data_IF_745725156537
#
_entry.id   IF_745725156537
#
_cell.length_a   1.000
_cell.length_b   1.000
_cell.length_c   1.000
_cell.angle_alpha   90.00
_cell.angle_beta   90.00
_cell.angle_gamma   90.00
#
_symmetry.space_group_name_H-M   'P 1'
#
loop_
_entity.id
_entity.type
_entity.pdbx_description
1 polymer ?
#
# COMPACT_ATOMS: atom_id res chain seq x y z
N UNK A 1 23.78 -27.24 -50.55
CA UNK A 1 23.21 -26.29 -50.26
C UNK A 1 22.05 -26.77 -49.08
N UNK A 2 22.65 -26.91 -47.95
CA UNK A 2 22.24 -27.34 -46.95
C UNK A 2 21.26 -26.08 -46.11
N UNK A 3 19.57 -26.31 -46.26
CA UNK A 3 18.81 -25.03 -45.91
C UNK A 3 18.89 -25.31 -43.89
N UNK A 4 19.23 -23.94 -43.04
CA UNK A 4 19.10 -24.44 -42.27
C UNK A 4 17.97 -23.41 -41.79
N UNK A 5 16.98 -24.48 -41.28
CA UNK A 5 15.58 -23.84 -40.80
C UNK A 5 16.15 -23.07 -39.15
N UNK A 6 15.97 -21.70 -39.01
CA UNK A 6 16.20 -21.20 -37.83
C UNK A 6 14.82 -21.02 -37.12
N UNK A 7 14.81 -21.67 -36.19
CA UNK A 7 13.55 -21.84 -35.46
C UNK A 7 13.49 -20.76 -34.27
N UNK A 8 13.13 -19.62 -34.47
CA UNK A 8 12.95 -18.13 -33.82
C UNK A 8 12.01 -18.51 -32.12
N UNK A 9 12.63 -19.02 -31.56
CA UNK A 9 12.19 -19.29 -30.04
C UNK A 9 11.78 -17.88 -29.45
N UNK A 10 10.69 -17.34 -29.81
CA UNK A 10 9.82 -15.60 -29.38
C UNK A 10 9.96 -16.62 -27.77
N UNK A 11 10.56 -15.86 -26.67
CA UNK A 11 10.29 -15.99 -24.91
C UNK A 11 9.17 -14.90 -25.17
N UNK A 12 8.29 -15.50 -25.09
CA UNK A 12 6.93 -15.09 -24.16
C UNK A 12 7.45 -14.26 -22.78
N UNK A 13 7.57 -12.87 -23.00
CA UNK A 13 8.40 -11.93 -22.38
C UNK A 13 6.74 -12.29 -21.09
N UNK A 14 6.49 -12.72 -20.06
CA UNK A 14 5.43 -13.08 -19.24
C UNK A 14 5.68 -11.28 -18.51
N UNK A 15 4.15 -10.07 -18.96
CA UNK A 15 4.23 -9.00 -18.25
C UNK A 15 4.44 -8.86 -16.65
N UNK A 16 5.59 -8.98 -16.03
CA UNK A 16 5.51 -9.01 -14.69
C UNK A 16 4.99 -7.47 -14.33
N UNK A 17 3.73 -7.47 -13.89
CA UNK A 17 3.20 -6.88 -12.81
C UNK A 17 4.22 -5.75 -12.27
N UNK A 18 3.61 -4.35 -12.42
CA UNK A 18 4.21 -3.30 -11.94
C UNK A 18 3.95 -3.27 -10.38
N UNK A 19 5.07 -3.57 -9.67
CA UNK A 19 4.92 -2.98 -7.96
C UNK A 19 5.28 -2.02 -8.07
N UNK A 20 4.36 -0.97 -7.77
CA UNK A 20 4.13 0.27 -7.72
C UNK A 20 2.63 0.93 -7.31
N UNK A 21 2.59 0.59 -6.07
CA UNK A 21 1.61 1.11 -5.29
C UNK A 21 2.25 2.19 -4.15
N UNK A 22 1.46 3.33 -4.00
CA UNK A 22 1.80 4.36 -3.29
C UNK A 22 0.54 5.00 -2.07
N UNK A 23 0.44 4.71 -0.48
CA UNK A 23 -0.38 5.14 -0.31
C UNK A 23 0.40 6.55 0.74
N UNK A 24 -0.70 7.67 1.02
CA UNK A 24 0.27 8.95 2.26
C UNK A 24 -1.20 8.86 3.31
N UNK A 25 -1.14 9.04 4.11
CA UNK A 25 -1.63 9.35 5.19
C UNK A 25 -1.66 10.62 6.32
N UNK A 26 -2.65 11.18 6.43
CA UNK A 26 -3.08 12.16 6.79
C UNK A 26 -4.35 12.11 8.34
N UNK A 27 -3.33 11.75 9.59
CA UNK A 27 -4.90 12.23 10.69
C UNK A 27 -5.65 13.21 10.52
N UNK A 28 -6.59 13.59 11.51
CA UNK A 28 -7.55 14.26 11.56
C UNK A 28 -6.79 15.79 12.34
N UNK A 29 -6.24 15.32 13.12
CA UNK A 29 -5.52 16.87 13.47
C UNK A 29 -4.50 17.45 12.39
N UNK A 30 -3.78 16.67 11.51
CA UNK A 30 -2.77 17.12 10.99
C UNK A 30 -3.50 17.90 9.11
N UNK A 31 -4.92 17.21 9.41
CA UNK A 31 -5.62 18.53 8.14
C UNK A 31 -6.54 19.34 8.52
N UNK A 32 -6.23 20.09 7.44
CA UNK A 32 -7.09 22.12 8.22
C UNK A 32 -8.59 21.38 8.49
N UNK A 33 -9.44 20.75 7.82
CA UNK A 33 -10.85 20.50 7.83
C UNK A 33 -11.07 19.56 9.33
N UNK A 34 -10.16 19.06 9.47
CA UNK A 34 -9.98 17.64 10.43
C UNK A 34 -10.44 16.49 9.68
N UNK A 35 -10.59 16.09 8.67
CA UNK A 35 -10.79 15.20 8.32
C UNK A 35 -9.80 13.86 8.29
N UNK A 36 -9.78 12.77 8.32
CA UNK A 36 -8.73 11.70 8.18
C UNK A 36 -8.87 11.68 6.24
N UNK A 37 -7.88 10.97 6.02
CA UNK A 37 -7.18 11.25 4.54
C UNK A 37 -6.47 10.22 4.14
N UNK A 38 -6.59 9.32 3.77
CA UNK A 38 -5.92 8.22 3.28
C UNK A 38 -5.92 8.41 1.28
N UNK A 39 -4.41 8.26 0.74
CA UNK A 39 -4.43 7.91 -0.62
C UNK A 39 -4.05 6.36 -1.10
N UNK A 40 -4.49 6.14 -2.50
CA UNK A 40 -3.91 5.52 -3.56
C UNK A 40 -3.42 5.60 -4.63
N UNK A 41 -2.36 5.24 -5.39
CA UNK A 41 -2.27 5.21 -6.56
C UNK A 41 -1.91 3.53 -6.84
N UNK A 42 -3.05 2.59 -7.43
CA UNK A 42 -3.17 1.79 -8.51
C UNK A 42 -2.01 1.36 -9.68
N UNK A 43 -0.89 1.12 -9.62
CA UNK A 43 0.10 1.19 -10.69
C UNK A 43 0.12 -0.07 -11.17
N UNK A 44 -0.40 0.22 -12.48
CA UNK A 44 -0.48 -1.42 -13.20
C UNK A 44 -0.75 -1.09 -14.91
N UNK A 45 0.93 -2.07 -15.30
CA UNK A 45 0.47 -1.83 -17.05
C UNK A 45 -0.89 -2.47 -17.68
N UNK A 46 -1.71 -3.16 -16.88
CA UNK A 46 -2.33 -3.89 -17.20
C UNK A 46 -4.11 -3.15 -16.74
N UNK A 47 -4.26 -2.52 -15.28
CA UNK A 47 -5.41 -1.98 -15.03
C UNK A 47 -5.76 -0.80 -15.64
N UNK A 48 -7.36 -1.13 -16.05
CA UNK A 48 -7.93 0.14 -16.67
C UNK A 48 -8.58 0.44 -15.21
N UNK A 49 -8.72 1.81 -15.02
CA UNK A 49 -9.11 2.53 -13.76
C UNK A 49 -10.51 2.66 -13.77
N UNK A 50 -11.25 1.61 -13.14
CA UNK A 50 -12.75 1.51 -12.65
C UNK A 50 -12.90 1.47 -10.93
N UNK A 51 -14.01 1.97 -10.59
CA UNK A 51 -14.56 1.95 -9.34
C UNK A 51 -15.87 1.52 -9.87
N UNK A 52 -16.04 0.21 -8.63
CA UNK A 52 -17.03 -0.64 -8.74
C UNK A 52 -17.96 -0.13 -7.74
N UNK A 53 -19.29 -0.64 -7.38
CA UNK A 53 -19.73 -0.19 -6.36
C UNK A 53 -21.00 -1.48 -6.15
N UNK A 54 -21.23 -2.17 -5.39
CA UNK A 54 -21.84 -3.43 -4.02
C UNK A 54 -22.78 -2.76 -3.08
N UNK A 55 -23.75 -2.84 -3.55
CA UNK A 55 -25.17 -2.68 -2.56
C UNK A 55 -24.79 -3.11 -1.11
N UNK A 56 -25.57 -2.78 -0.26
CA UNK A 56 -25.95 -3.59 0.97
C UNK A 56 -26.80 -4.57 0.93
N UNK A 57 -26.18 -5.61 1.39
CA UNK A 57 -27.41 -7.15 1.24
C UNK A 57 -27.60 -7.66 2.65
N UNK A 58 -28.87 -8.13 2.45
CA UNK A 58 -29.10 -9.22 3.67
C UNK A 58 -28.56 -10.55 3.26
N UNK A 59 -28.11 -11.51 3.73
CA UNK A 59 -27.78 -12.78 3.58
C UNK A 59 -28.39 -14.09 4.44
N UNK A 60 -29.16 -15.38 3.86
CA UNK A 60 -29.22 -16.25 4.31
C UNK A 60 -28.54 -17.15 4.67
N UNK A 61 -29.08 -17.75 5.65
CA UNK A 61 -28.01 -18.81 6.84
C UNK A 61 -27.24 -20.10 5.92
N UNK A 62 -26.34 -20.00 5.38
CA UNK A 62 -25.81 -20.86 4.18
C UNK A 62 -25.37 -20.18 3.23
N UNK A 63 -26.29 -19.10 2.91
CA UNK A 63 -25.19 -18.34 1.83
C UNK A 63 -23.66 -17.99 1.60
N UNK A 64 -23.29 -18.18 0.19
CA UNK A 64 -21.63 -18.83 0.06
C UNK A 64 -20.99 -17.43 -0.56
N UNK A 65 -20.09 -16.56 0.34
CA UNK A 65 -19.34 -15.43 -1.05
C UNK A 65 -18.42 -16.47 -1.33
N UNK A 66 -18.69 -16.50 -3.01
CA UNK A 66 -17.53 -16.69 -3.77
C UNK A 66 -15.98 -15.64 -3.85
N UNK A 67 -14.67 -16.50 -3.48
CA UNK A 67 -13.23 -15.64 -3.44
C UNK A 67 -13.02 -16.11 -4.59
N UNK A 68 -12.38 -14.98 -5.13
CA UNK A 68 -12.15 -14.79 -6.82
C UNK A 68 -10.81 -14.07 -6.51
N UNK A 69 -9.58 -14.22 -6.92
CA UNK A 69 -8.17 -13.54 -6.90
C UNK A 69 -8.35 -12.64 -7.73
N UNK A 70 -7.65 -11.10 -7.11
CA UNK A 70 -7.95 -10.02 -7.57
C UNK A 70 -7.72 -9.71 -8.86
N UNK A 71 -6.46 -9.84 -9.20
CA UNK A 71 -5.50 -9.65 -10.22
C UNK A 71 -5.54 -10.70 -11.65
N UNK A 72 -6.09 -11.79 -11.30
CA UNK A 72 -5.77 -12.74 -11.98
C UNK A 72 -7.39 -13.25 -12.55
N UNK A 73 -8.16 -13.12 -11.50
CA UNK A 73 -9.51 -13.89 -11.79
C UNK A 73 -9.75 -15.16 -11.22
N UNK A 74 -8.57 -15.48 -10.78
CA UNK A 74 -8.91 -16.42 -10.81
C UNK A 74 -9.71 -17.64 -9.55
N UNK A 75 -10.68 -17.88 -9.52
CA UNK A 75 -11.54 -18.95 -8.12
C UNK A 75 -10.63 -19.34 -7.09
N UNK A 76 -10.14 -18.99 -6.16
CA UNK A 76 -9.59 -19.19 -5.27
C UNK A 76 -10.80 -20.29 -3.86
N UNK A 77 -11.97 -20.07 -3.89
CA UNK A 77 -12.84 -21.09 -3.51
C UNK A 77 -14.09 -19.77 -3.18
N UNK A 78 -14.47 -20.09 -1.61
CA UNK A 78 -15.96 -19.66 -0.98
C UNK A 78 -15.80 -19.40 0.38
N UNK A 79 -16.36 -19.03 1.30
CA UNK A 79 -16.53 -18.79 2.42
C UNK A 79 -18.00 -18.41 2.71
N UNK A 80 -18.51 -18.70 4.11
CA UNK A 80 -19.57 -18.41 4.67
C UNK A 80 -19.93 -16.45 4.47
N UNK A 81 -20.96 -16.16 3.53
CA UNK A 81 -21.76 -14.99 4.18
C UNK A 81 -22.13 -15.00 5.48
N UNK A 82 -21.76 -13.34 6.50
CA UNK A 82 -22.18 -12.53 7.09
C UNK A 82 -23.72 -12.70 7.03
N UNK A 83 -24.72 -12.23 8.09
CA UNK A 83 -25.74 -12.09 7.89
C UNK A 83 -26.07 -10.63 6.73
N UNK A 84 -25.63 -9.48 7.20
CA UNK A 84 -25.75 -8.34 6.48
C UNK A 84 -23.86 -8.25 6.06
N UNK A 85 -24.09 -7.42 4.73
CA UNK A 85 -23.22 -6.62 3.89
C UNK A 85 -23.41 -5.05 4.27
N UNK A 86 -22.51 -4.58 4.28
CA UNK A 86 -22.33 -3.13 4.19
C UNK A 86 -21.92 -2.39 2.37
N UNK A 87 -22.77 -1.62 2.19
CA UNK A 87 -22.28 -0.73 0.73
C UNK A 87 -21.19 -0.74 0.45
N UNK A 88 -20.44 -0.48 -0.41
CA UNK A 88 -18.96 -0.16 -0.57
C UNK A 88 -19.15 0.39 -1.99
N UNK A 89 -18.18 1.94 -2.33
CA UNK A 89 -18.04 2.44 -3.45
C UNK A 89 -16.77 2.43 -3.54
N UNK A 90 -16.12 1.88 -4.46
CA UNK A 90 -14.63 1.38 -4.94
C UNK A 90 -13.71 0.71 -3.46
N UNK A 91 -13.04 2.41 -2.67
CA UNK A 91 -12.72 1.75 -1.55
C UNK A 91 -12.83 1.95 -0.22
N UNK A 92 -14.10 2.76 -0.08
CA UNK A 92 -14.91 3.32 0.93
C UNK A 92 -16.17 2.63 0.71
N UNK A 93 -16.42 2.27 2.20
CA UNK A 93 -17.89 2.10 2.81
C UNK A 93 -18.73 2.60 3.24
N UNK A 94 -20.01 2.70 3.52
CA UNK A 94 -21.63 3.47 4.15
C UNK A 94 -20.98 4.25 5.68
N UNK A 95 -20.38 4.14 5.64
CA UNK A 95 -19.95 3.85 7.02
C UNK A 95 -18.33 5.13 7.17
N UNK A 96 -18.21 5.57 5.76
CA UNK A 96 -16.98 6.79 5.71
C UNK A 96 -15.13 5.36 5.91
N UNK A 97 -15.84 4.02 6.22
CA UNK A 97 -14.70 3.16 6.41
C UNK A 97 -13.74 3.07 5.40
N UNK A 98 -12.61 3.36 5.10
CA UNK A 98 -11.75 3.49 4.06
C UNK A 98 -10.54 2.57 3.99
N UNK A 99 -10.20 1.48 2.61
CA UNK A 99 -9.31 0.57 2.91
C UNK A 99 -8.01 0.53 1.36
N UNK A 100 -7.10 0.76 1.54
CA UNK A 100 -5.57 0.65 0.33
C UNK A 100 -4.92 0.07 0.90
N UNK A 101 -3.85 -0.22 -0.54
CA UNK A 101 -2.83 -0.70 -0.07
C UNK A 101 -1.97 -0.14 -1.07
N UNK A 102 -0.61 -1.18 -0.42
CA UNK A 102 0.69 -1.45 -1.22
C UNK A 102 1.03 -2.26 -1.29
N UNK A 103 1.49 -3.57 -2.10
CA UNK A 103 2.25 -4.50 -2.18
C UNK A 103 3.79 -4.61 -2.02
N UNK A 104 4.17 -5.28 -1.14
CA UNK A 104 5.78 -4.86 -1.06
C UNK A 104 6.70 -6.53 -0.86
N UNK A 105 5.77 -7.32 -1.72
CA UNK A 105 6.22 -9.00 -2.04
C UNK A 105 6.40 -9.53 -1.29
N UNK A 106 8.43 -9.11 0.01
CA UNK A 106 8.69 -9.40 0.87
C UNK A 106 9.29 -11.03 0.54
N UNK A 107 9.66 -12.09 1.16
CA UNK A 107 9.93 -13.13 1.47
C UNK A 107 9.03 -14.12 0.51
N UNK A 108 9.73 -14.67 -0.75
CA UNK A 108 8.73 -15.31 -1.62
C UNK A 108 8.72 -16.74 -1.12
N UNK A 109 8.87 -17.43 0.06
CA UNK A 109 9.10 -18.78 0.42
C UNK A 109 7.53 -18.52 1.23
N UNK A 110 7.11 -17.66 2.25
CA UNK A 110 6.62 -17.05 2.24
C UNK A 110 4.69 -16.70 1.91
N UNK A 111 4.67 -17.51 0.65
CA UNK A 111 3.54 -17.27 -0.24
C UNK A 111 2.99 -18.41 -0.21
N UNK A 112 1.39 -18.41 0.06
CA UNK A 112 0.59 -19.87 0.51
C UNK A 112 -0.14 -19.92 -0.62
N UNK A 113 0.27 -20.40 -1.36
CA UNK A 113 -1.40 -20.57 -3.06
C UNK A 113 -2.35 -21.61 -2.40
N UNK A 114 -2.59 -22.45 -1.54
CA UNK A 114 -3.73 -22.97 -0.85
C UNK A 114 -4.43 -22.36 0.17
N UNK A 115 -3.89 -20.77 0.56
CA UNK A 115 -4.63 -19.63 1.47
C UNK A 115 -5.66 -19.59 0.36
N UNK A 116 -7.07 -19.04 0.93
CA UNK A 116 -8.16 -18.22 -0.12
C UNK A 116 -8.51 -17.23 0.17
N UNK A 117 -7.92 -16.47 0.94
CA UNK A 117 -8.22 -14.86 0.90
C UNK A 117 -6.74 -14.04 0.56
N UNK A 118 -7.37 -13.60 -1.04
CA UNK A 118 -6.17 -12.64 -1.77
C UNK A 118 -6.42 -11.26 -0.69
N UNK A 119 -5.25 -10.46 -0.78
CA UNK A 119 -5.47 -9.01 -0.54
C UNK A 119 -6.41 -8.37 -0.76
N UNK A 120 -6.86 -8.33 -2.43
CA UNK A 120 -8.08 -7.65 -2.71
C UNK A 120 -9.76 -7.96 -2.67
N UNK A 121 -9.51 -9.45 -2.13
CA UNK A 121 -10.49 -9.67 -1.51
C UNK A 121 -10.52 -9.71 0.25
N UNK A 122 -9.62 -9.00 0.87
CA UNK A 122 -9.21 -8.93 2.00
C UNK A 122 -9.60 -7.49 2.65
N UNK A 123 -9.15 -6.52 1.00
CA UNK A 123 -10.34 -4.72 1.38
C UNK A 123 -11.55 -5.24 1.05
N UNK A 124 -11.82 -5.82 0.08
CA UNK A 124 -13.39 -5.80 0.04
C UNK A 124 -14.05 -6.68 0.81
N UNK A 125 -13.60 -7.72 1.83
CA UNK A 125 -14.19 -7.89 2.75
C UNK A 125 -14.01 -7.46 4.00
N UNK A 126 -13.20 -6.56 4.06
CA UNK A 126 -13.22 -5.68 5.17
C UNK A 126 -14.37 -4.69 5.40
N UNK A 127 -14.33 -4.32 4.32
CA UNK A 127 -14.88 -3.38 3.60
C UNK A 127 -16.80 -3.40 3.82
N UNK A 128 -17.02 -4.50 3.39
CA UNK A 128 -18.40 -5.52 3.32
C UNK A 128 -18.88 -5.66 4.78
N UNK A 129 -17.79 -5.88 5.95
CA UNK A 129 -18.20 -6.42 7.11
C UNK A 129 -17.49 -5.71 8.32
N UNK A 130 -17.20 -4.20 8.12
CA UNK A 130 -16.79 -3.30 9.35
C UNK A 130 -17.23 -2.20 8.90
N UNK A 131 -17.47 -1.32 9.99
CA UNK A 131 -17.89 0.04 10.27
C UNK A 131 -16.68 0.88 10.50
N UNK A 132 -15.89 0.38 11.73
CA UNK A 132 -14.59 0.84 11.57
C UNK A 132 -13.33 0.56 11.54
N UNK A 133 -11.79 1.41 11.30
CA UNK A 133 -11.00 0.81 11.02
C UNK A 133 -10.64 -0.12 11.96
N UNK A 134 -10.21 -0.08 13.21
CA UNK A 134 -10.26 -0.95 14.35
C UNK A 134 -10.98 -2.41 13.74
N UNK A 135 -12.40 -2.45 13.23
CA UNK A 135 -13.26 -3.52 13.33
C UNK A 135 -12.37 -4.24 12.21
N UNK A 136 -11.86 -2.92 10.89
CA UNK A 136 -11.88 -3.66 9.69
C UNK A 136 -10.43 -4.32 10.39
N UNK A 137 -9.70 -3.89 10.84
CA UNK A 137 -8.24 -5.16 10.98
C UNK A 137 -8.53 -6.41 11.89
N UNK A 138 -10.03 -6.30 12.71
CA UNK A 138 -10.65 -7.63 13.45
C UNK A 138 -10.73 -8.65 12.50
N UNK A 139 -11.91 -7.80 11.17
CA UNK A 139 -12.22 -9.02 10.10
C UNK A 139 -11.33 -9.45 9.46
N UNK A 140 -10.12 -8.56 8.72
CA UNK A 140 -9.40 -8.86 8.03
C UNK A 140 -8.19 -9.89 8.85
N UNK A 141 -7.96 -9.62 10.03
CA UNK A 141 -6.96 -10.83 10.52
C UNK A 141 -7.71 -12.09 10.69
N UNK A 142 -9.09 -11.97 11.18
CA UNK A 142 -9.64 -13.14 11.48
C UNK A 142 -9.88 -14.03 10.48
N UNK A 143 -10.54 -13.47 9.12
CA UNK A 143 -10.28 -14.07 7.52
C UNK A 143 -8.80 -14.42 7.10
N UNK A 144 -7.91 -14.19 7.14
CA UNK A 144 -6.72 -14.65 7.31
C UNK A 144 -6.26 -15.87 7.59
N UNK A 145 -6.49 -15.55 9.66
CA UNK A 145 -6.58 -16.87 10.17
C UNK A 145 -7.22 -18.26 9.99
N UNK A 146 -8.70 -18.16 9.69
CA UNK A 146 -9.48 -19.20 9.43
C UNK A 146 -9.19 -19.45 7.69
N UNK A 147 -9.30 -18.95 7.16
CA UNK A 147 -9.30 -19.02 5.62
C UNK A 147 -8.27 -19.04 5.29
N UNK A 148 -6.67 -18.79 5.97
CA UNK A 148 -5.79 -18.84 5.18
C UNK A 148 -5.63 -17.50 4.31
N UNK A 149 -4.03 -16.97 3.81
CA UNK A 149 -3.86 -15.71 3.27
C UNK A 149 -3.43 -16.30 2.17
N UNK A 150 -3.41 -15.80 1.28
CA UNK A 150 -2.89 -16.13 -0.58
C UNK A 150 -1.95 -15.35 -1.47
N UNK A 151 -1.92 -14.14 -1.01
CA UNK A 151 -1.32 -13.11 -1.34
C UNK A 151 0.78 -13.06 -0.73
N UNK A 152 0.99 -11.99 -1.32
CA UNK A 152 2.70 -11.82 -0.77
C UNK A 152 2.47 -10.91 0.01
N UNK A 153 3.70 -9.95 0.64
CA UNK A 153 3.58 -9.45 1.41
C UNK A 153 2.67 -7.76 1.43
N UNK A 154 1.64 -7.62 1.92
CA UNK A 154 0.94 -6.30 1.81
C UNK A 154 1.22 -4.96 3.02
N UNK A 155 1.11 -3.69 2.58
CA UNK A 155 0.81 -2.59 3.43
C UNK A 155 -0.50 -1.86 3.64
N UNK A 156 -1.56 -1.96 4.48
CA UNK A 156 -2.97 -1.23 4.10
C UNK A 156 -2.87 -0.17 4.79
N UNK A 157 -3.53 0.98 4.36
CA UNK A 157 -3.59 1.97 4.86
C UNK A 157 -5.42 1.62 5.41
N UNK A 158 -5.95 1.76 6.83
CA UNK A 158 -7.08 1.20 6.76
C UNK A 158 -7.19 2.68 7.74
N UNK A 159 -8.53 3.44 7.48
CA UNK A 159 -8.73 4.54 8.05
C UNK A 159 -10.71 4.93 7.89
N UNK A 160 -11.06 5.34 9.15
CA UNK A 160 -12.64 5.89 9.24
C UNK A 160 -12.49 7.57 9.76
N UNK A 161 -13.55 8.25 9.90
CA UNK A 161 -13.79 9.28 10.49
C UNK A 161 -12.82 9.88 11.54
N UNK A 162 -12.55 8.72 12.50
CA UNK A 162 -11.49 9.26 13.88
C UNK A 162 -10.12 8.53 13.67
N UNK A 163 -9.98 7.88 13.54
CA UNK A 163 -8.67 7.00 12.91
C UNK A 163 -8.21 6.51 11.61
N UNK A 164 -6.63 6.43 11.48
CA UNK A 164 -6.20 6.54 10.38
C UNK A 164 -4.98 5.10 10.79
N UNK A 165 -4.53 3.71 10.52
CA UNK A 165 -3.84 2.60 10.89
C UNK A 165 -3.15 2.52 9.81
N UNK A 166 -1.66 2.20 9.76
CA UNK A 166 -1.04 1.30 8.82
C UNK A 166 -0.56 -0.33 9.36
N UNK A 167 -1.09 -1.12 8.74
CA UNK A 167 -1.17 -2.18 8.72
C UNK A 167 -0.11 -3.31 7.92
N UNK A 168 1.12 -3.77 8.07
CA UNK A 168 1.83 -4.62 7.30
C UNK A 168 1.67 -6.00 7.90
N UNK A 169 1.15 -7.15 6.36
CA UNK A 169 0.76 -8.15 6.83
C UNK A 169 1.70 -8.98 5.85
N UNK A 170 1.99 -10.59 6.04
CA UNK A 170 2.77 -11.24 5.01
C UNK A 170 2.26 -12.92 5.62
N UNK A 171 2.33 -13.55 4.66
CA UNK A 171 1.83 -15.09 5.04
C UNK A 171 2.52 -15.76 5.85
N UNK A 172 2.42 -16.93 5.92
CA UNK A 172 3.70 -18.28 6.77
C UNK A 172 4.08 -18.75 5.85
N UNK A 173 4.00 -19.18 4.46
CA UNK A 173 4.46 -20.13 3.90
C UNK A 173 3.41 -21.29 3.76
N UNK A 174 3.45 -22.06 3.14
CA UNK A 174 2.97 -23.46 2.35
C UNK A 174 2.99 -24.16 3.90
N UNK A 175 1.87 -25.09 4.18
CA UNK A 175 2.04 -25.62 5.91
C UNK A 175 1.69 -25.43 6.97
N UNK A 176 1.58 -23.85 6.97
CA UNK A 176 1.59 -22.68 8.13
C UNK A 176 0.38 -21.56 7.67
N UNK A 177 -1.20 -22.20 8.16
CA UNK A 177 -2.18 -21.32 8.01
C UNK A 177 -2.26 -20.17 8.48
N UNK A 178 -2.37 -18.95 7.87
CA UNK A 178 -2.27 -17.60 8.19
C UNK A 178 -1.17 -16.63 7.78
N UNK A 179 -1.23 -15.52 8.41
CA UNK A 179 -0.51 -14.37 8.77
C UNK A 179 0.17 -14.12 9.50
N UNK A 180 1.57 -13.15 9.61
CA UNK A 180 1.98 -12.49 10.74
C UNK A 180 1.52 -11.11 10.41
N UNK A 181 0.92 -10.17 11.31
CA UNK A 181 0.81 -8.86 11.03
C UNK A 181 1.44 -8.01 11.96
N UNK A 182 1.32 -6.69 11.95
CA UNK A 182 1.46 -5.50 12.82
C UNK A 182 0.58 -4.11 11.85
N UNK A 183 0.25 -3.38 13.10
CA UNK A 183 -0.72 -2.35 12.61
C UNK A 183 -0.26 -1.38 13.84
N UNK A 184 -0.57 -0.19 13.43
CA UNK A 184 0.14 1.11 14.00
C UNK A 184 -0.72 2.20 13.45
N UNK A 185 -1.54 2.78 14.43
CA UNK A 185 -2.38 3.94 14.88
C UNK A 185 -1.51 4.93 14.36
N UNK A 186 -1.88 5.60 13.41
CA UNK A 186 -0.92 6.96 13.30
C UNK A 186 -2.19 8.06 13.99
N UNK A 187 -0.67 8.70 14.81
CA UNK A 187 -1.47 9.76 15.57
C UNK A 187 -1.95 10.97 14.85
N UNK A 188 -3.60 11.50 15.66
CA UNK A 188 -4.39 12.39 15.01
C UNK A 188 -3.57 13.37 14.39
N UNK A 189 -2.33 14.12 14.97
CA UNK A 189 -2.00 15.28 14.24
C UNK A 189 -0.23 14.86 13.37
N UNK A 190 -0.36 13.72 13.10
CA UNK A 190 0.84 13.23 12.37
C UNK A 190 0.54 13.00 10.92
N UNK A 191 1.56 13.07 10.11
CA UNK A 191 1.45 12.45 8.50
C UNK A 191 2.26 10.78 8.34
N UNK A 192 1.70 9.74 7.65
CA UNK A 192 2.58 8.72 7.18
C UNK A 192 2.11 8.46 5.91
N UNK A 193 2.96 7.34 5.42
CA UNK A 193 3.11 6.87 4.39
C UNK A 193 4.03 5.61 4.05
N UNK A 194 3.19 4.71 2.69
CA UNK A 194 3.34 3.54 2.79
C UNK A 194 3.98 3.48 1.18
N UNK A 195 4.45 2.61 0.80
CA UNK A 195 5.15 1.74 -0.39
C UNK A 195 5.22 0.60 -0.86
N UNK A 196 5.92 0.27 -1.71
CA UNK A 196 6.16 -1.35 -1.67
C UNK A 196 7.95 -1.90 -0.83
N UNK A 197 7.42 -1.00 0.07
CA UNK A 197 7.95 -1.75 0.96
C UNK A 197 7.61 -1.69 2.68
N UNK A 198 7.98 -2.76 3.54
CA UNK A 198 7.34 -2.58 4.94
C UNK A 198 8.05 -1.25 5.62
N UNK A 199 7.39 -0.29 6.13
CA UNK A 199 7.98 0.34 7.16
C UNK A 199 8.11 0.50 8.77
N UNK A 200 7.09 -0.12 9.16
CA UNK A 200 6.62 -0.92 10.67
C UNK A 200 8.14 -1.42 11.25
N UNK A 201 8.93 -0.64 11.57
CA UNK A 201 10.38 -1.29 12.39
C UNK A 201 10.11 -1.72 13.56
N UNK A 202 10.56 -1.22 14.72
CA UNK A 202 10.13 -1.11 16.08
C UNK A 202 8.32 -1.08 16.48
N UNK A 203 7.93 -1.93 17.34
CA UNK A 203 6.60 -1.19 17.38
C UNK A 203 6.52 -2.09 19.21
N UNK A 204 5.50 -1.12 19.76
CA UNK A 204 5.31 -1.18 21.31
C UNK A 204 4.50 -2.61 21.07
N UNK A 205 5.02 -3.25 22.67
CA UNK A 205 3.89 -4.62 22.75
C UNK A 205 3.07 -4.83 23.60
N UNK A 206 2.82 -3.14 24.43
CA UNK A 206 2.07 -2.99 25.64
C UNK A 206 1.34 -1.58 25.69
N UNK A 207 0.55 -1.96 24.34
CA UNK A 207 0.24 -0.56 24.13
C UNK A 207 -1.17 -1.21 23.26
N UNK A 208 -2.28 -1.69 22.92
CA UNK A 208 -3.01 -2.28 22.48
C UNK A 208 -4.44 -1.01 21.85
N UNK A 209 -3.63 0.25 22.19
CA UNK A 209 -4.78 1.08 22.03
C UNK A 209 -3.87 1.80 20.61
N UNK A 210 -3.05 1.67 20.35
CA UNK A 210 -2.24 2.18 19.20
C UNK A 210 -1.18 1.21 18.61
N UNK A 211 -1.00 0.25 18.45
CA UNK A 211 -0.63 -1.23 18.06
C UNK A 211 -1.62 -2.21 18.01
N UNK A 212 -1.84 -3.12 17.33
CA UNK A 212 -2.28 -4.26 17.20
C UNK A 212 -1.19 -4.99 16.41
N UNK A 213 -1.27 -6.62 16.71
CA UNK A 213 0.06 -7.19 16.10
C UNK A 213 -0.56 -8.56 16.02
N UNK A 214 0.15 -9.69 15.14
CA UNK A 214 -0.29 -10.97 15.37
C UNK A 214 0.65 -11.76 16.70
N UNK A 215 0.07 -13.01 17.37
CA UNK A 215 0.56 -13.05 18.68
C UNK A 215 1.48 -13.61 18.57
N UNK A 216 2.12 -14.13 17.53
CA UNK A 216 3.17 -15.11 16.50
C UNK A 216 4.39 -14.36 15.93
N UNK A 217 4.29 -13.30 15.89
CA UNK A 217 4.72 -12.45 14.86
C UNK A 217 6.14 -12.33 14.88
N UNK A 218 6.75 -12.20 16.63
CA UNK A 218 8.24 -12.55 16.81
C UNK A 218 8.53 -13.97 16.89
N UNK A 219 7.87 -14.65 17.29
CA UNK A 219 8.03 -16.14 17.43
C UNK A 219 7.85 -16.50 16.34
N UNK A 220 7.88 -16.79 15.13
CA UNK A 220 7.60 -16.67 13.65
C UNK A 220 8.87 -16.50 12.88
N UNK A 221 9.35 -15.22 13.49
CA UNK A 221 10.73 -14.69 12.75
C UNK A 221 11.56 -15.77 13.12
N UNK A 222 11.66 -15.88 14.91
CA UNK A 222 12.63 -16.85 15.23
C UNK A 222 12.53 -18.22 14.76
N UNK A 223 11.54 -18.65 14.34
CA UNK A 223 11.34 -20.05 13.79
C UNK A 223 12.16 -20.58 12.84
N UNK A 224 11.69 -18.96 11.75
CA UNK A 224 12.37 -19.05 10.16
C UNK A 224 13.46 -18.39 10.38
N UNK A 225 14.49 -18.31 11.41
CA UNK A 225 15.70 -17.57 11.64
C UNK A 225 15.63 -16.33 11.30
N UNK A 226 14.86 -15.44 10.49
CA UNK A 226 14.64 -14.10 10.64
C UNK A 226 14.91 -12.66 11.42
N UNK A 227 14.91 -13.48 13.10
CA UNK A 227 15.45 -12.90 13.83
C UNK A 227 16.28 -13.91 15.10
N UNK A 228 16.97 -13.43 15.65
CA UNK A 228 17.46 -14.19 16.91
C UNK A 228 17.80 -13.06 18.09
N UNK A 229 17.53 -11.70 17.85
CA UNK A 229 17.38 -11.37 19.35
C UNK A 229 16.26 -11.35 19.95
N UNK A 230 16.45 -10.33 20.90
CA UNK A 230 15.20 -9.81 21.94
C UNK A 230 14.47 -9.11 21.84
N UNK A 231 13.22 -9.38 22.34
CA UNK A 231 11.60 -8.82 21.55
C UNK A 231 11.74 -7.49 21.45
N UNK A 232 12.19 -6.69 22.24
CA UNK A 232 12.61 -5.11 22.15
C UNK A 232 12.79 -4.56 20.77
N UNK A 233 13.93 -5.58 20.16
CA UNK A 233 14.86 -5.56 19.43
C UNK A 233 14.44 -5.79 18.03
N UNK A 234 13.39 -6.41 18.04
CA UNK A 234 12.58 -6.82 16.84
C UNK A 234 12.12 -6.12 15.57
N UNK A 235 12.48 -5.91 14.55
CA UNK A 235 11.86 -5.06 13.49
C UNK A 235 11.02 -6.09 12.56
N UNK A 236 9.68 -5.42 12.29
CA UNK A 236 8.89 -6.28 11.83
C UNK A 236 9.36 -6.10 9.72
N UNK A 237 9.78 -5.29 9.87
CA UNK A 237 10.57 -4.18 8.53
C UNK A 237 12.03 -5.06 7.91
N UNK A 238 12.35 -5.44 8.85
CA UNK A 238 13.71 -6.15 8.25
C UNK A 238 13.96 -7.17 8.53
N UNK A 239 12.59 -8.01 9.59
CA UNK A 239 12.59 -9.72 8.73
C UNK A 239 12.03 -10.05 8.46
N UNK A 240 10.89 -9.14 7.80
CA UNK A 240 10.00 -9.77 6.77
C UNK A 240 9.78 -8.63 5.35
N UNK A 241 10.65 -7.78 4.96
CA UNK A 241 11.22 -7.15 3.59
C UNK A 241 12.27 -7.91 3.55
N UNK A 242 12.55 -7.28 2.25
CA UNK A 242 13.99 -6.93 1.73
C UNK A 242 14.06 -5.75 1.16
N UNK A 243 15.50 -5.37 2.04
CA UNK A 243 16.02 -4.38 1.79
C UNK A 243 17.11 -3.89 0.63
N UNK A 244 16.63 -3.88 -0.39
CA UNK A 244 17.46 -3.46 -1.59
C UNK A 244 17.25 -1.77 -2.12
N UNK A 245 18.28 -1.66 -3.53
CA UNK A 245 17.96 -0.02 -3.53
C UNK A 245 16.92 -0.08 -4.10
N UNK A 246 15.63 -0.92 -4.83
CA UNK A 246 14.45 -0.84 -5.06
C UNK A 246 13.62 -0.90 -3.92
N UNK A 247 13.69 -1.00 -2.99
CA UNK A 247 12.98 -0.61 -1.08
C UNK A 247 13.56 0.89 -0.93
N UNK A 248 14.66 1.28 -1.02
CA UNK A 248 15.30 2.61 -0.60
C UNK A 248 14.77 3.55 -1.67
N UNK A 249 15.43 3.62 -3.22
CA UNK A 249 14.76 4.34 -3.45
C UNK A 249 13.99 4.12 -4.76
N UNK A 250 13.05 2.96 -4.76
CA UNK A 250 12.13 2.80 -5.16
C UNK A 250 10.62 3.28 -4.25
N UNK A 251 10.74 3.14 -2.88
CA UNK A 251 9.71 2.93 -1.95
C UNK A 251 10.04 4.20 -1.07
N UNK A 252 11.08 4.12 -0.03
CA UNK A 252 11.39 4.95 1.12
C UNK A 252 11.38 5.95 0.39
N UNK A 253 12.35 6.55 -0.76
CA UNK A 253 12.05 8.15 -1.39
C UNK A 253 10.70 8.43 -1.23
N UNK A 254 9.84 8.00 -1.95
CA UNK A 254 8.15 8.31 -2.39
C UNK A 254 7.71 9.02 -0.88
N UNK A 255 7.83 8.22 0.08
CA UNK A 255 7.23 8.63 1.38
C UNK A 255 8.56 9.96 1.78
N UNK A 256 10.00 9.47 1.75
CA UNK A 256 11.03 10.59 2.19
C UNK A 256 9.90 12.05 1.46
N UNK A 257 9.68 12.50 0.20
CA UNK A 257 9.35 13.25 -0.41
C UNK A 257 7.91 13.86 -0.31
N UNK A 258 6.96 13.44 0.11
CA UNK A 258 5.98 13.43 1.06
C UNK A 258 6.24 14.44 2.19
N UNK A 259 7.57 13.83 3.36
CA UNK A 259 7.45 14.21 4.24
C UNK A 259 8.48 15.40 4.10
N UNK A 260 9.53 15.41 3.55
CA UNK A 260 9.99 16.50 3.55
C UNK A 260 8.93 17.84 2.95
N UNK A 261 7.53 17.92 2.17
CA UNK A 261 6.91 18.92 2.21
C UNK A 261 6.84 19.57 3.45
N UNK A 262 6.53 19.01 4.63
CA UNK A 262 6.05 19.27 5.72
C UNK A 262 7.19 19.53 7.14
N UNK A 263 7.93 18.53 6.72
CA UNK A 263 9.44 18.35 7.74
C UNK A 263 10.65 19.03 7.25
N UNK A 264 11.29 20.31 7.03
CA UNK A 264 12.53 20.73 6.56
C UNK A 264 13.58 20.41 7.33
N UNK A 265 13.72 19.18 8.30
CA UNK A 265 14.88 18.22 8.78
C UNK A 265 14.59 16.96 8.14
N UNK A 266 13.76 16.68 7.07
CA UNK A 266 13.35 15.67 6.38
C UNK A 266 14.89 15.09 5.59
N UNK A 267 15.89 15.90 5.22
CA UNK A 267 17.08 15.60 4.38
C UNK A 267 18.06 15.31 4.96
N UNK A 268 18.16 14.85 6.13
CA UNK A 268 19.22 14.23 7.25
C UNK A 268 19.25 13.02 6.95
N UNK A 269 18.11 12.30 6.02
CA UNK A 269 18.12 10.80 6.00
C UNK A 269 18.52 10.59 4.30
N UNK A 270 18.60 11.39 3.91
CA UNK A 270 19.09 11.26 2.56
C UNK A 270 20.20 9.91 2.23
N UNK A 271 20.92 10.08 3.66
CA UNK A 271 22.08 8.79 3.20
C UNK A 271 21.29 7.92 3.31
N UNK A 272 20.10 8.01 4.35
CA UNK A 272 19.59 6.42 4.31
C UNK A 272 19.07 5.79 2.90
N UNK A 273 18.48 7.21 2.03
CA UNK A 273 18.03 6.41 0.42
C UNK A 273 19.14 5.80 0.08
N UNK A 274 19.73 6.78 -0.13
CA UNK A 274 21.16 6.34 -0.92
C UNK A 274 21.89 5.02 -0.52
N UNK A 275 21.96 3.86 0.60
CA UNK A 275 22.07 3.22 1.30
C UNK A 275 23.26 3.20 1.95
N UNK A 276 23.70 4.56 2.10
CA UNK A 276 24.96 4.80 3.19
C UNK A 276 25.03 5.18 4.98
N UNK A 277 23.88 4.99 4.87
CA UNK A 277 23.25 4.67 7.00
C UNK A 277 21.57 3.70 6.76
N UNK A 278 22.00 2.74 7.86
CA UNK A 278 20.64 1.92 8.47
C UNK A 278 20.00 2.39 8.97
N UNK A 279 20.05 3.47 9.82
CA UNK A 279 18.86 4.57 10.12
C UNK A 279 17.69 5.05 9.73
N UNK A 280 16.68 4.31 9.04
CA UNK A 280 15.30 4.66 9.04
C UNK A 280 14.96 5.99 9.01
N UNK A 281 13.94 7.04 8.54
CA UNK A 281 13.36 7.87 8.84
C UNK A 281 11.95 7.16 9.51
N UNK A 282 10.87 7.86 10.63
CA UNK A 282 10.53 7.97 11.46
C UNK A 282 9.20 7.29 10.32
N UNK A 283 8.31 6.72 11.09
CA UNK A 283 7.40 5.49 10.38
C UNK A 283 6.15 6.73 9.87
N UNK A 284 6.04 7.72 10.84
CA UNK A 284 5.06 9.23 10.51
C UNK A 284 5.63 10.24 11.41
N UNK A 285 5.55 11.76 10.79
CA UNK A 285 6.02 12.98 11.55
C UNK A 285 4.83 13.91 11.36
N UNK A 286 4.78 14.57 12.35
CA UNK A 286 4.21 15.81 12.72
C UNK A 286 4.66 16.93 11.95
N UNK A 287 3.88 16.97 10.88
CA UNK A 287 3.74 18.40 9.76
C UNK A 287 3.94 19.42 10.41
N UNK A 288 5.19 20.55 9.72
CA UNK A 288 5.10 21.74 10.50
C UNK A 288 4.41 22.69 10.16
N UNK A 289 3.24 22.28 9.46
CA UNK A 289 1.77 22.78 9.20
C UNK A 289 0.50 21.70 8.96
N UNK A 290 -1.01 21.93 8.72
CA UNK A 290 -1.48 21.24 8.77
C UNK A 290 -1.73 21.21 7.44
N UNK A 291 -2.25 20.16 6.88
CA UNK A 291 -2.59 19.73 5.15
C UNK A 291 -3.58 19.85 4.40
N UNK A 292 -3.81 20.73 3.47
CA UNK A 292 -5.21 20.62 2.77
C UNK A 292 -5.49 19.84 1.59
N UNK A 293 -6.73 19.17 1.92
CA UNK A 293 -7.11 18.11 0.63
C UNK A 293 -6.42 18.25 -0.71
N UNK A 294 -6.27 19.50 -1.14
CA UNK A 294 -5.80 20.10 -2.63
C UNK A 294 -3.98 19.91 -2.39
N UNK A 295 -3.42 19.81 -0.85
CA UNK A 295 -2.31 19.42 -1.22
C UNK A 295 -2.14 18.04 -0.65
N UNK A 296 -2.98 17.09 -0.34
CA UNK A 296 -3.00 15.21 -0.76
C UNK A 296 -3.42 15.58 -1.73
N UNK A 297 -3.76 15.70 -2.59
CA UNK A 297 -3.63 15.55 -3.93
C UNK A 297 -2.81 15.56 -5.31
N UNK A 298 -1.73 17.04 -4.55
CA UNK A 298 -0.65 17.50 -5.04
C UNK A 298 0.51 16.78 -4.64
N UNK A 299 0.54 15.99 -3.47
CA UNK A 299 1.31 15.00 -3.07
C UNK A 299 1.58 13.63 -3.80
N UNK A 300 0.12 13.28 -4.29
CA UNK A 300 0.18 12.20 -5.48
C UNK A 300 0.73 12.49 -6.83
N UNK A 301 1.13 13.59 -7.29
CA UNK A 301 1.56 14.21 -8.34
C UNK A 301 3.40 14.34 -8.18
N UNK A 302 3.84 13.90 -6.93
CA UNK A 302 4.79 13.80 -7.00
C UNK A 302 5.87 13.53 -7.68
N UNK A 303 7.00 14.14 -8.62
CA UNK A 303 8.15 13.81 -9.03
C UNK A 303 8.89 13.82 -8.88
N UNK A 304 9.54 13.98 -7.26
CA UNK A 304 10.95 14.23 -6.89
C UNK A 304 11.24 15.92 -6.61
N UNK A 305 9.84 16.70 -7.64
CA UNK A 305 10.31 18.03 -7.62
C UNK A 305 11.09 18.64 -6.60
N UNK A 306 12.85 19.20 -7.04
CA UNK A 306 13.14 20.04 -6.14
C UNK A 306 13.77 19.50 -5.18
N UNK A 307 13.97 18.19 -5.46
CA UNK A 307 14.88 17.42 -4.45
C UNK A 307 16.26 16.76 -5.56
N UNK A 308 16.97 16.18 -4.67
CA UNK A 308 18.35 15.88 -5.67
C UNK A 308 18.02 14.16 -6.23
N UNK A 309 16.90 13.85 -6.39
CA UNK A 309 16.26 12.87 -6.98
C UNK A 309 15.02 13.42 -8.01
N UNK A 310 14.93 14.94 -8.29
CA UNK A 310 13.99 15.53 -9.16
C UNK A 310 14.80 14.51 -10.73
N UNK A 311 13.42 13.79 -11.54
CA UNK A 311 14.02 13.79 -13.14
C UNK A 311 13.67 15.03 -14.22
N UNK A 312 13.28 15.84 -13.80
CA UNK A 312 13.13 17.04 -14.53
C UNK A 312 14.80 17.25 -15.60
N UNK A 313 15.98 17.27 -14.82
CA UNK A 313 16.81 18.25 -15.06
C UNK A 313 17.93 17.34 -15.84
N UNK A 314 17.58 15.26 -15.79
CA UNK A 314 18.27 14.21 -16.64
C UNK A 314 18.54 14.79 -18.01
N UNK A 315 19.00 13.86 -18.63
CA UNK A 315 19.16 13.80 -20.28
C UNK A 315 18.29 12.94 -20.83
N UNK A 316 17.26 11.86 -20.02
CA UNK A 316 15.76 11.37 -19.78
C UNK A 316 14.85 11.78 -19.71
N UNK A 317 15.11 13.51 -19.66
CA UNK A 317 13.73 14.36 -19.25
C UNK A 317 13.57 14.64 -21.01
N UNK A 318 15.04 14.56 -21.91
CA UNK A 318 14.29 14.82 -23.07
C UNK A 318 14.20 16.44 -23.12
N UNK A 319 14.04 17.03 -24.70
CA UNK A 319 13.63 18.33 -24.71
C UNK A 319 12.72 19.43 -24.03
N UNK A 320 11.44 18.82 -23.44
CA UNK A 320 10.81 19.02 -22.81
C UNK A 320 10.73 19.04 -21.29
N UNK A 321 11.67 17.96 -20.60
CA UNK A 321 12.19 17.89 -18.92
C UNK A 321 10.53 17.34 -18.39
N UNK A 322 10.56 16.12 -19.61
CA UNK A 322 9.84 14.64 -18.79
C UNK A 322 10.00 14.21 -17.46
N UNK A 323 9.37 14.35 -16.46
CA UNK A 323 9.72 13.56 -15.56
C UNK A 323 9.69 12.04 -15.69
N UNK A 324 9.59 11.30 -16.49
CA UNK A 324 8.98 9.95 -16.61
C UNK A 324 10.51 9.34 -17.09
N UNK A 325 10.25 8.18 -16.68
CA UNK A 325 11.25 7.22 -17.07
C UNK A 325 10.79 5.96 -17.39
N UNK A 326 11.12 5.62 -18.62
CA UNK A 326 10.74 4.12 -19.17
C UNK A 326 11.42 3.08 -18.35
N UNK A 327 10.51 2.21 -18.44
CA UNK A 327 11.24 0.64 -17.44
C UNK A 327 11.89 -0.01 -19.03
N UNK A 328 13.21 -1.01 -17.97
CA UNK A 328 13.39 -1.24 -16.67
C UNK A 328 13.67 -0.04 -16.29
N UNK A 329 13.52 -0.02 -14.59
CA UNK A 329 13.71 0.76 -13.85
C UNK A 329 15.52 1.02 -13.65
N UNK A 330 16.24 0.04 -13.82
CA UNK A 330 17.59 -0.13 -13.91
C UNK A 330 18.11 -0.33 -14.97
N UNK A 331 19.40 -0.11 -15.51
CA UNK A 331 20.15 -0.51 -16.54
C UNK A 331 21.38 -0.04 -16.13
N UNK A 332 22.16 -1.05 -17.16
CA UNK A 332 24.10 -0.98 -16.92
C UNK A 332 24.24 -0.10 -18.00
N UNK A 333 25.37 0.42 -17.78
CA UNK A 333 26.53 1.15 -18.49
C UNK A 333 27.98 0.52 -17.76
N UNK A 334 28.87 0.18 -18.86
CA UNK A 334 30.12 -0.25 -18.43
C UNK A 334 30.28 -1.37 -17.50
N UNK A 335 29.23 -2.14 -16.72
CA UNK A 335 29.73 -3.16 -16.11
C UNK A 335 29.05 -2.45 -14.45
N UNK A 336 28.48 -1.22 -14.69
CA UNK A 336 27.73 -0.45 -13.44
C UNK A 336 26.35 -0.19 -13.58
N UNK A 337 25.68 -0.86 -12.54
CA UNK A 337 24.58 -0.64 -12.73
C UNK A 337 23.91 0.20 -12.22
N UNK A 338 22.91 1.09 -12.92
CA UNK A 338 22.13 2.29 -12.27
C UNK A 338 20.83 2.51 -12.28
N UNK A 339 19.79 2.88 -11.91
CA UNK A 339 19.02 3.09 -11.16
C UNK A 339 18.21 4.70 -12.07
N UNK A 340 16.52 4.73 -12.36
CA UNK A 340 16.09 5.72 -12.46
C UNK A 340 14.91 5.47 -10.97
N UNK A 341 14.43 6.88 -10.65
CA UNK A 341 13.95 6.92 -9.68
C UNK A 341 12.36 6.14 -9.39
N UNK A 342 11.30 5.94 -8.78
CA UNK A 342 10.12 5.61 -9.08
C UNK A 342 9.72 6.56 -7.90
N UNK A 343 9.20 7.67 -9.00
CA UNK A 343 7.87 8.68 -8.79
C UNK A 343 6.72 8.15 -8.14
N UNK A 344 6.14 9.27 -6.97
CA UNK A 344 4.91 8.64 -6.25
C UNK A 344 4.14 8.64 -7.95
N UNK A 345 4.12 9.69 -8.61
CA UNK A 345 3.12 9.93 -9.91
C UNK A 345 3.80 9.33 -11.09
N UNK A 346 3.15 8.56 -11.84
CA UNK A 346 3.57 7.69 -13.12
C UNK A 346 2.74 7.09 -14.37
N UNK A 347 3.27 7.26 -15.54
CA UNK A 347 2.59 6.86 -16.49
C UNK A 347 1.93 5.75 -16.12
N UNK A 348 1.97 4.71 -15.24
CA UNK A 348 1.41 3.89 -15.29
C UNK A 348 0.33 3.55 -14.07
N UNK A 349 -0.01 4.27 -13.92
CA UNK A 349 -1.48 4.65 -12.79
C UNK A 349 -3.21 4.39 -13.32
N UNK A 350 -3.25 2.91 -13.18
CA UNK A 350 -4.93 2.94 -13.51
C UNK A 350 -5.57 3.62 -13.27
N UNK A 351 -5.49 3.42 -11.87
CA UNK A 351 -6.20 5.01 -11.05
C UNK A 351 -6.11 4.98 -9.65
N UNK A 352 -6.08 6.58 -9.11
CA UNK A 352 -5.39 7.18 -8.23
C UNK A 352 -6.75 7.67 -7.26
N UNK A 353 -6.53 7.57 -5.96
CA UNK A 353 -7.62 8.31 -5.20
C UNK A 353 -7.23 8.80 -3.58
N UNK A 354 -8.21 10.23 -3.80
CA UNK A 354 -7.65 10.73 -2.20
C UNK A 354 -9.16 10.57 -1.16
N UNK A 355 -9.07 9.26 -0.77
CA UNK A 355 -9.99 9.04 0.11
C UNK A 355 -10.09 10.05 1.34
N UNK A 356 -11.09 11.22 1.25
CA UNK A 356 -11.70 12.15 2.68
C UNK A 356 -12.98 10.99 3.43
N UNK A 357 -12.38 11.44 5.04
CA UNK A 357 -13.44 11.08 5.89
C UNK A 357 -13.95 11.75 6.58
N UNK A 358 -14.99 12.95 6.37
CA UNK A 358 -14.94 13.95 7.29
C UNK A 358 -15.69 13.74 7.99
N UNK A 359 -15.09 13.45 9.45
CA UNK A 359 -15.75 13.82 11.10
C UNK A 359 -16.84 14.13 11.22
N UNK A 360 -16.87 15.92 10.53
CA UNK A 360 -17.59 16.64 11.29
C UNK A 360 -19.39 16.20 10.25
N UNK A 361 -19.43 15.26 9.77
CA UNK A 361 -20.79 15.11 8.57
C UNK A 361 -20.95 13.99 8.88
N UNK A 362 -22.00 13.47 8.64
CA UNK A 362 -22.70 12.33 8.85
C UNK A 362 -22.79 11.18 7.29
N UNK A 363 -22.23 10.38 7.47
CA UNK A 363 -21.73 9.21 6.32
C UNK A 363 -22.33 9.07 5.16
N UNK A 364 -23.78 9.71 4.84
CA UNK A 364 -23.92 9.65 3.59
C UNK A 364 -23.86 10.46 2.92
N UNK A 365 -23.06 12.02 3.81
CA UNK A 365 -22.32 12.90 2.87
C UNK A 365 -20.73 12.43 2.78
N UNK A 366 -20.51 12.04 4.17
CA UNK A 366 -19.22 12.45 4.81
C UNK A 366 -17.91 12.03 4.33
N UNK A 367 -18.19 10.65 3.70
CA UNK A 367 -17.53 9.89 2.66
C UNK A 367 -17.18 10.83 1.48
N UNK A 368 -15.88 11.00 0.74
CA UNK A 368 -15.81 11.56 -0.31
C UNK A 368 -14.58 10.25 -0.95
N UNK A 369 -14.43 9.67 -1.85
CA UNK A 369 -13.63 9.13 -2.85
C UNK A 369 -12.92 10.30 -4.14
N UNK A 370 -12.08 11.25 -3.96
CA UNK A 370 -11.67 11.60 -5.20
C UNK A 370 -10.92 10.88 -5.81
N UNK A 371 -11.48 10.33 -6.90
CA UNK A 371 -11.14 9.25 -7.76
C UNK A 371 -11.10 9.88 -8.77
N UNK A 372 -9.59 9.73 -9.54
CA UNK A 372 -8.43 9.66 -10.95
C UNK A 372 -8.61 8.54 -11.74
N UNK A 373 -8.61 8.70 -12.91
CA UNK A 373 -8.29 7.99 -13.81
C UNK A 373 -6.89 7.69 -14.46
N UNK A 374 -6.22 6.90 -14.52
CA UNK A 374 -4.93 7.36 -15.59
C UNK A 374 -3.94 8.04 -14.16
N UNK A 375 -2.65 8.13 -15.09
CA UNK A 375 -1.73 9.30 -13.93
C UNK A 375 -1.84 10.34 -13.23
N UNK A 376 -2.13 10.43 -11.80
CA UNK A 376 -1.82 11.73 -10.93
C UNK A 376 -1.72 12.52 -11.61
N UNK A 377 -0.60 13.08 -12.34
CA UNK A 377 -0.34 14.19 -12.45
C UNK A 377 -0.87 14.81 -13.22
N UNK A 378 -1.79 14.27 -14.20
CA UNK A 378 -2.41 14.86 -15.16
C UNK A 378 -4.09 14.67 -15.22
N UNK A 379 -4.30 13.43 -14.73
CA UNK A 379 -5.87 13.25 -14.24
C UNK A 379 -6.67 14.33 -13.64
N UNK A 380 -7.99 14.38 -13.59
CA UNK A 380 -8.63 15.02 -12.84
C UNK A 380 -9.35 14.20 -11.29
N UNK A 381 -9.24 14.50 -10.38
CA UNK A 381 -9.68 14.11 -9.17
C UNK A 381 -11.15 14.41 -9.17
N UNK A 382 -12.11 13.08 -9.21
CA UNK A 382 -13.65 13.42 -9.71
C UNK A 382 -14.46 13.08 -8.03
N UNK A 383 -15.07 14.02 -7.57
CA UNK A 383 -15.49 14.06 -6.49
C UNK A 383 -16.29 12.66 -6.21
N UNK A 384 -16.59 11.27 -5.82
CA UNK A 384 -17.70 10.46 -5.47
C UNK A 384 -17.77 10.19 -4.37
N UNK A 385 -19.35 10.40 -3.77
CA UNK A 385 -19.50 10.08 -2.79
C UNK A 385 -20.08 8.58 -2.37
N UNK A 386 -19.60 8.29 -1.27
CA UNK A 386 -19.60 6.92 -1.26
C UNK A 386 -20.38 6.73 0.21
#
# INVERSE_FOLDING_TARGET
MKRITSVLFAAMLLPAGAWACTGLIAGAGATVDGSVMITYSADSHTLYGALTSTPAADWQPGDMRQIVEWDTGKPLGAIPQVPHTYAVNGNMNEHQLAIVESTWGGRPELVDTLGLIDYGSLIQLGLERARTAREAIQVMTDLVKEYGYYSSGESFSIADPNEAWIMELIGKGPGRKGAVWVAIRIPDDCISGHANHPRIHQFPLDDPENCLYSPDVISFAREEGYFNGINKDFSFSKAYGVLDYGALRGCEARVWSFFRRYDSNMDKYLRYLEGESETPFPLYIRPSRKLTLREMKDAMRDHFDGTPYDMHHDIGGGPFNAPYRFRPMSFEVNGKTYLNERAIATQQTGFTLVAQMRRNLPDAIGGIQWFGVDDANTCVYVPMYC
#
